data_IF_771871890214
#
_entry.id   IF_771871890214
#
_cell.length_a   1.000
_cell.length_b   1.000
_cell.length_c   1.000
_cell.angle_alpha   90.00
_cell.angle_beta   90.00
_cell.angle_gamma   90.00
#
_symmetry.space_group_name_H-M   'P 1'
#
loop_
_entity.id
_entity.type
_entity.pdbx_description
1 polymer ?
#
# COMPACT_ATOMS: atom_id res chain seq x y z
N UNK A 1 -0.42 23.26 -0.98
CA UNK A 1 -0.04 23.25 0.29
C UNK A 1 0.41 21.94 0.84
N UNK A 2 1.58 21.59 0.94
CA UNK A 2 2.52 20.50 1.30
C UNK A 2 2.21 19.96 2.84
N UNK A 3 1.65 18.84 2.96
CA UNK A 3 1.10 18.04 4.08
C UNK A 3 2.15 17.66 4.83
N UNK A 4 2.84 17.81 6.08
CA UNK A 4 3.77 16.97 6.46
C UNK A 4 3.69 16.28 7.44
N UNK A 5 3.44 14.55 6.94
CA UNK A 5 2.51 13.70 7.87
C UNK A 5 3.93 13.06 7.94
N UNK A 6 3.86 12.89 9.67
CA UNK A 6 5.23 11.99 10.70
C UNK A 6 4.56 10.82 10.90
N UNK A 7 5.22 9.80 9.82
CA UNK A 7 4.84 8.35 10.39
C UNK A 7 6.02 7.93 11.59
N UNK A 8 5.29 6.57 12.05
CA UNK A 8 6.09 5.92 13.28
C UNK A 8 7.26 4.75 12.43
N UNK A 9 8.41 4.53 13.26
CA UNK A 9 9.63 4.34 12.19
C UNK A 9 8.79 2.62 11.92
N UNK A 10 7.85 1.73 12.69
CA UNK A 10 7.34 0.77 12.21
C UNK A 10 6.36 0.95 10.92
N UNK A 11 5.39 2.13 10.82
CA UNK A 11 4.66 2.45 9.85
C UNK A 11 5.58 3.09 8.38
N UNK A 12 6.53 4.28 8.98
CA UNK A 12 7.19 4.14 7.35
C UNK A 12 7.89 2.27 6.52
N UNK A 13 8.62 1.33 7.50
CA UNK A 13 9.02 0.51 7.07
C UNK A 13 7.52 -0.54 6.39
N UNK A 14 6.61 -0.51 7.15
CA UNK A 14 5.63 -1.44 6.45
C UNK A 14 5.73 -0.55 5.31
N UNK A 15 5.06 1.12 4.93
CA UNK A 15 4.90 1.55 3.87
C UNK A 15 6.30 1.75 2.38
N UNK A 16 7.54 1.17 3.37
CA UNK A 16 8.16 1.15 1.94
C UNK A 16 8.08 -0.50 1.72
N UNK A 17 8.01 -1.47 2.73
CA UNK A 17 7.61 -3.06 2.29
C UNK A 17 6.52 -3.02 1.26
N UNK A 18 5.68 -2.24 1.46
CA UNK A 18 4.24 -2.13 0.69
C UNK A 18 4.61 -1.93 -0.42
N UNK A 19 4.97 -1.17 -0.75
CA UNK A 19 5.43 -0.38 -2.04
C UNK A 19 6.57 -0.63 -2.81
N UNK A 20 7.21 -1.45 -2.47
CA UNK A 20 8.12 -2.15 -2.68
C UNK A 20 7.22 -3.67 -3.30
N UNK A 21 6.68 -3.97 -1.97
CA UNK A 21 6.09 -5.42 -2.84
C UNK A 21 4.88 -5.42 -3.63
N UNK A 22 4.38 -3.95 -4.10
CA UNK A 22 3.18 -3.41 -4.51
C UNK A 22 3.79 -3.40 -6.30
N UNK A 23 5.33 -2.78 -6.44
CA UNK A 23 5.84 -2.28 -7.60
C UNK A 23 6.22 -4.10 -8.00
N UNK A 24 7.01 -4.76 -7.42
CA UNK A 24 7.10 -6.43 -7.32
C UNK A 24 6.30 -7.05 -8.31
N UNK A 25 5.11 -6.79 -7.57
CA UNK A 25 3.65 -7.30 -7.74
C UNK A 25 3.16 -7.65 -9.45
N UNK A 26 2.96 -5.92 -9.36
CA UNK A 26 2.79 -5.55 -11.05
C UNK A 26 3.96 -5.96 -11.67
N UNK A 27 5.63 -5.91 -11.93
CA UNK A 27 6.69 -6.73 -12.37
C UNK A 27 6.05 -8.26 -12.80
N UNK A 28 5.41 -8.78 -11.73
CA UNK A 28 5.26 -10.52 -11.71
C UNK A 28 4.05 -10.30 -12.89
N UNK A 29 3.18 -9.47 -12.72
CA UNK A 29 1.79 -9.90 -13.39
C UNK A 29 2.10 -9.36 -15.12
N UNK A 30 2.89 -8.08 -15.20
CA UNK A 30 3.60 -8.13 -16.56
C UNK A 30 4.18 -9.46 -17.49
N UNK A 31 5.13 -10.22 -16.62
CA UNK A 31 6.07 -11.15 -16.87
C UNK A 31 4.86 -12.28 -16.99
N UNK A 32 4.10 -12.52 -16.15
CA UNK A 32 3.02 -13.58 -16.36
C UNK A 32 2.46 -13.06 -17.70
N UNK A 33 2.03 -12.16 -18.34
CA UNK A 33 1.31 -11.62 -19.09
C UNK A 33 2.29 -12.04 -20.56
N UNK A 34 3.44 -11.50 -20.35
CA UNK A 34 4.06 -11.90 -21.85
C UNK A 34 4.88 -13.32 -21.50
N UNK A 35 4.38 -14.16 -20.98
CA UNK A 35 4.53 -15.58 -20.55
C UNK A 35 3.46 -16.36 -20.96
N UNK A 36 2.02 -15.78 -21.00
CA UNK A 36 0.98 -16.18 -21.43
C UNK A 36 0.73 -17.10 -20.06
N UNK A 37 1.32 -17.18 -18.64
CA UNK A 37 0.71 -17.76 -17.88
C UNK A 37 -0.40 -17.22 -16.67
N UNK A 38 -1.47 -17.27 -17.55
CA UNK A 38 -3.06 -17.02 -16.60
C UNK A 38 -2.88 -17.04 -14.92
N UNK A 39 -2.71 -18.80 -14.78
CA UNK A 39 -2.08 -19.20 -13.31
C UNK A 39 -1.46 -18.15 -12.30
N UNK A 40 -0.24 -17.44 -13.03
CA UNK A 40 0.34 -16.81 -12.47
C UNK A 40 0.15 -15.42 -11.86
N UNK A 41 -1.08 -14.92 -12.64
CA UNK A 41 -1.70 -13.43 -12.35
C UNK A 41 -2.50 -13.55 -11.58
N UNK A 42 -2.94 -14.96 -10.89
CA UNK A 42 -4.12 -14.55 -9.82
C UNK A 42 -3.38 -14.33 -8.82
N UNK A 43 -2.04 -15.09 -8.00
CA UNK A 43 -1.45 -14.89 -7.09
C UNK A 43 -0.65 -13.56 -7.39
N UNK A 44 -0.50 -13.34 -8.59
CA UNK A 44 0.24 -11.85 -8.09
C UNK A 44 -0.75 -10.81 -8.31
N UNK A 45 -1.83 -10.85 -8.48
CA UNK A 45 -3.21 -9.95 -8.29
C UNK A 45 -3.55 -9.67 -6.75
N UNK A 46 -3.73 -10.63 -6.03
CA UNK A 46 -3.15 -11.31 -4.54
C UNK A 46 -2.11 -10.47 -3.72
N UNK A 47 -1.05 -10.77 -4.11
CA UNK A 47 0.15 -9.97 -3.61
C UNK A 47 -0.52 -8.36 -3.97
N UNK A 48 -0.54 -8.00 -4.80
CA UNK A 48 -0.45 -6.55 -5.40
C UNK A 48 -1.77 -5.91 -4.50
N UNK A 49 -2.91 -6.92 -4.54
CA UNK A 49 -4.10 -6.31 -3.47
C UNK A 49 -3.81 -6.28 -1.99
N UNK A 50 -2.87 -7.07 -1.52
CA UNK A 50 -2.54 -7.03 -0.04
C UNK A 50 -1.60 -5.94 0.43
N UNK A 51 -0.79 -5.48 -0.68
CA UNK A 51 0.32 -4.32 -0.39
C UNK A 51 -0.18 -3.65 -0.73
N UNK A 52 -1.15 -3.08 -1.78
CA UNK A 52 -2.25 -2.01 -1.72
C UNK A 52 -2.72 -1.37 -0.78
N UNK A 53 -3.84 -2.71 0.07
CA UNK A 53 -4.46 -2.55 1.71
C UNK A 53 -3.43 -2.17 2.49
N UNK A 54 -2.00 -2.43 2.66
CA UNK A 54 -0.91 -2.28 3.45
C UNK A 54 -1.12 -0.80 3.17
N UNK A 55 -0.61 -0.37 2.26
CA UNK A 55 -0.59 1.48 1.95
C UNK A 55 -1.45 1.78 2.26
N UNK A 56 -3.00 1.93 1.57
CA UNK A 56 -3.86 2.35 2.25
C UNK A 56 -4.08 2.70 3.95
N UNK A 57 -4.18 1.32 4.51
CA UNK A 57 -4.41 1.63 6.01
C UNK A 57 -3.30 2.65 6.37
N UNK A 58 -1.84 2.75 6.20
CA UNK A 58 -1.05 3.13 6.67
C UNK A 58 -1.24 4.67 6.12
N UNK A 59 -1.77 5.01 4.76
CA UNK A 59 -2.20 6.52 4.96
C UNK A 59 -3.67 6.89 5.53
N UNK A 60 -4.65 6.21 5.68
CA UNK A 60 -5.75 6.43 6.08
C UNK A 60 -5.58 6.72 7.29
N UNK A 61 -4.44 5.87 8.74
CA UNK A 61 -4.23 6.05 9.98
C UNK A 61 -3.56 7.49 10.04
N UNK A 62 -3.40 7.89 9.32
CA UNK A 62 -2.51 9.51 9.30
C UNK A 62 -3.36 10.51 8.58
N UNK A 63 -4.49 10.23 8.06
CA UNK A 63 -4.81 11.36 6.99
C UNK A 63 -6.46 11.17 8.37
N UNK A 64 -6.78 10.48 8.98
CA UNK A 64 -7.90 10.21 9.36
C UNK A 64 -7.84 11.09 10.81
N UNK A 65 -6.63 11.14 11.41
CA UNK A 65 -5.90 11.93 12.59
C UNK A 65 -6.12 13.56 12.64
N UNK A 66 -6.34 14.07 11.68
CA UNK A 66 -6.41 15.36 11.17
C UNK A 66 -7.98 15.94 10.52
N UNK A 67 -8.84 15.39 11.53
CA UNK A 67 -10.28 15.80 11.41
C UNK A 67 -10.86 15.78 13.00
N UNK A 68 -10.99 16.77 13.73
CA UNK A 68 -11.19 17.05 14.79
C UNK A 68 -11.20 16.46 16.31
N UNK A 69 -10.27 16.05 16.83
CA UNK A 69 -10.04 15.82 18.36
C UNK A 69 -9.62 16.86 18.94
N UNK A 70 -10.65 17.34 19.31
CA UNK A 70 -10.50 18.64 20.18
C UNK A 70 -11.72 19.35 20.18
N UNK A 71 -13.08 18.78 20.16
CA UNK A 71 -14.20 19.80 20.10
C UNK A 71 -15.46 18.41 20.59
N UNK A 72 -15.27 18.09 21.89
CA UNK A 72 -16.27 17.76 22.37
C UNK A 72 -17.20 18.65 23.51
N UNK A 73 -18.25 19.25 23.27
CA UNK A 73 -18.31 20.32 24.57
C UNK A 73 -18.67 19.71 25.79
#
# INVERSE_FOLDING_TARGET
MTMNITLSELDKRLLTKGIAGWRNANADIDTAIESENWCAIDGAQNARSLHANTIALIVNKYTDTTAEQGARP
#
